data_IF_945375558934
#
_entry.id   IF_945375558934
#
_cell.length_a   1.000
_cell.length_b   1.000
_cell.length_c   1.000
_cell.angle_alpha   90.00
_cell.angle_beta   90.00
_cell.angle_gamma   90.00
#
_symmetry.space_group_name_H-M   'P 1'
#
loop_
_entity.id
_entity.type
_entity.pdbx_description
1 polymer ?
#
# COMPACT_ATOMS: atom_id res chain seq x y z
N UNK A 1 27.33 -86.17 11.04
CA UNK A 1 26.09 -85.73 10.70
C UNK A 1 25.52 -84.71 12.06
N UNK A 2 25.58 -82.87 11.18
CA UNK A 2 24.91 -82.39 10.44
C UNK A 2 23.57 -82.16 11.05
N UNK A 3 23.84 -80.66 11.50
CA UNK A 3 22.57 -80.10 11.09
C UNK A 3 21.33 -79.99 12.19
N UNK A 4 20.96 -78.73 13.27
CA UNK A 4 19.82 -77.89 12.54
C UNK A 4 19.74 -77.21 14.26
N UNK A 5 20.02 -75.43 13.51
CA UNK A 5 19.54 -74.32 14.26
C UNK A 5 18.42 -73.88 15.22
N UNK A 6 18.51 -72.94 16.26
CA UNK A 6 17.22 -72.44 16.69
C UNK A 6 17.76 -71.01 16.85
N UNK A 7 17.54 -70.20 16.38
CA UNK A 7 17.49 -69.11 16.46
C UNK A 7 16.64 -68.65 17.75
N UNK A 8 16.68 -67.99 18.37
CA UNK A 8 16.04 -66.83 19.40
C UNK A 8 16.03 -65.45 19.37
N UNK A 9 15.01 -64.82 18.28
CA UNK A 9 14.91 -63.55 18.58
C UNK A 9 14.99 -62.44 19.71
N UNK A 10 16.42 -61.52 19.10
CA UNK A 10 16.27 -59.92 20.06
C UNK A 10 15.37 -59.39 19.56
N UNK A 11 14.44 -58.93 20.20
CA UNK A 11 13.49 -57.93 20.22
C UNK A 11 13.81 -56.51 20.04
N UNK A 12 13.10 -55.50 19.14
CA UNK A 12 13.57 -54.15 18.97
C UNK A 12 13.41 -53.12 20.06
N UNK A 13 14.67 -52.85 20.47
CA UNK A 13 14.50 -51.96 21.93
C UNK A 13 13.74 -50.62 21.13
N UNK A 14 12.70 -50.00 21.55
CA UNK A 14 12.16 -49.01 21.46
C UNK A 14 13.08 -47.90 22.04
N UNK A 15 13.39 -47.58 20.81
CA UNK A 15 14.34 -46.34 21.29
C UNK A 15 12.97 -45.28 21.56
N UNK A 16 12.96 -44.39 22.51
CA UNK A 16 12.01 -43.00 23.03
C UNK A 16 12.26 -42.04 21.70
N UNK A 17 10.75 -42.08 21.20
CA UNK A 17 10.30 -40.93 20.15
C UNK A 17 11.59 -39.62 20.32
N UNK A 18 11.85 -39.30 19.66
CA UNK A 18 12.83 -37.69 19.91
C UNK A 18 11.68 -37.34 20.27
N UNK A 19 11.48 -36.58 21.38
CA UNK A 19 11.28 -35.14 21.95
C UNK A 19 11.18 -34.79 20.53
N UNK A 20 10.35 -34.03 19.61
CA UNK A 20 9.47 -32.88 18.45
C UNK A 20 10.54 -31.34 19.47
N UNK A 21 11.69 -31.59 19.71
CA UNK A 21 12.25 -30.06 19.44
C UNK A 21 11.87 -29.54 18.27
N UNK A 22 10.77 -28.90 17.93
CA UNK A 22 10.45 -28.02 17.13
C UNK A 22 11.39 -27.10 17.39
N UNK A 23 12.33 -26.96 16.12
CA UNK A 23 13.34 -26.25 15.84
C UNK A 23 13.02 -24.83 15.24
N UNK A 24 12.70 -24.10 16.84
CA UNK A 24 12.83 -22.42 16.43
C UNK A 24 13.88 -22.13 16.28
N UNK A 25 14.15 -21.74 14.66
CA UNK A 25 15.30 -21.31 14.04
C UNK A 25 16.28 -20.50 15.02
N UNK A 26 17.08 -20.06 14.82
CA UNK A 26 17.76 -19.43 16.18
C UNK A 26 17.55 -17.90 15.44
N UNK A 27 16.75 -17.13 16.67
CA UNK A 27 16.96 -15.95 16.51
C UNK A 27 16.68 -14.60 15.90
N UNK A 28 16.51 -15.30 14.51
CA UNK A 28 15.91 -14.48 13.04
C UNK A 28 15.00 -13.20 13.53
N UNK A 29 15.70 -12.39 12.93
CA UNK A 29 15.35 -10.93 13.32
C UNK A 29 14.40 -10.74 12.51
N UNK A 30 12.72 -10.61 12.45
CA UNK A 30 11.76 -10.85 11.72
C UNK A 30 12.04 -9.76 10.43
N UNK A 31 11.19 -9.76 9.63
CA UNK A 31 11.09 -9.24 8.18
C UNK A 31 9.70 -8.40 8.12
N UNK A 32 9.89 -7.48 7.25
CA UNK A 32 9.08 -6.31 6.93
C UNK A 32 8.93 -6.37 4.67
N UNK A 33 8.23 -5.80 4.41
CA UNK A 33 7.94 -5.69 2.98
C UNK A 33 8.06 -4.30 2.91
N UNK A 34 9.24 -3.74 2.37
CA UNK A 34 9.53 -2.18 1.67
C UNK A 34 8.96 -2.30 0.45
N UNK A 35 8.05 -1.32 -0.18
CA UNK A 35 7.34 -0.93 -1.39
C UNK A 35 7.51 0.41 -1.91
N UNK A 36 7.36 0.41 -3.13
CA UNK A 36 7.79 1.95 -3.83
C UNK A 36 7.05 2.38 -4.88
N UNK A 37 6.62 3.13 -5.04
CA UNK A 37 5.72 3.59 -6.34
C UNK A 37 6.84 4.19 -7.32
N UNK A 38 7.52 3.66 -7.98
CA UNK A 38 8.17 4.25 -9.21
C UNK A 38 7.43 5.16 -10.00
N UNK A 39 8.45 6.04 -10.51
CA UNK A 39 7.79 7.26 -11.77
C UNK A 39 6.84 6.61 -13.05
N UNK A 40 6.92 5.03 -13.50
CA UNK A 40 6.45 4.66 -14.19
C UNK A 40 4.72 4.12 -13.48
N UNK A 41 4.95 4.63 -12.50
CA UNK A 41 3.71 3.93 -11.50
C UNK A 41 3.28 2.53 -11.27
N UNK A 42 4.81 1.87 -11.11
CA UNK A 42 4.71 0.76 -11.04
C UNK A 42 4.96 0.57 -9.30
N UNK A 43 4.61 -0.30 -9.03
CA UNK A 43 4.90 -0.61 -7.36
C UNK A 43 5.69 -1.70 -7.31
N UNK A 44 6.66 -1.50 -7.04
CA UNK A 44 7.30 -2.24 -6.86
C UNK A 44 7.79 -2.98 -5.01
N UNK A 45 8.38 -4.29 -4.90
CA UNK A 45 8.17 -5.02 -3.68
C UNK A 45 9.72 -5.39 -3.03
N UNK A 46 10.05 -5.47 -1.53
CA UNK A 46 11.66 -5.86 -1.22
C UNK A 46 11.06 -6.46 0.29
N UNK A 47 11.37 -8.00 0.20
CA UNK A 47 11.41 -8.02 1.84
C UNK A 47 12.15 -8.10 2.21
N UNK A 48 13.08 -7.59 3.63
CA UNK A 48 14.37 -7.51 4.12
C UNK A 48 13.67 -7.89 5.55
N UNK A 49 14.98 -8.09 6.24
CA UNK A 49 14.69 -8.00 7.50
C UNK A 49 14.66 -7.05 8.46
N UNK A 50 13.67 -7.14 9.57
CA UNK A 50 13.43 -6.05 10.10
C UNK A 50 14.11 -5.38 10.77
N UNK A 51 14.72 -3.80 10.30
CA UNK A 51 16.05 -2.98 10.82
C UNK A 51 15.69 -2.50 12.21
N UNK A 52 16.52 -3.02 13.19
CA UNK A 52 16.67 -2.54 13.93
C UNK A 52 15.97 -0.98 14.86
N UNK A 53 16.82 0.35 13.93
CA UNK A 53 16.73 1.50 13.75
C UNK A 53 15.96 2.35 12.39
N UNK A 54 15.51 3.28 12.71
CA UNK A 54 14.91 4.24 10.71
C UNK A 54 16.32 3.99 10.16
N UNK A 55 17.08 4.74 10.35
CA UNK A 55 18.35 5.07 9.82
C UNK A 55 18.72 3.38 9.38
N UNK A 56 18.99 2.50 9.45
CA UNK A 56 18.80 1.39 9.27
C UNK A 56 17.77 0.79 8.06
N UNK A 57 16.70 1.14 8.77
CA UNK A 57 15.23 0.77 7.35
C UNK A 57 15.51 1.87 6.17
N UNK A 58 15.85 3.42 6.47
CA UNK A 58 16.45 3.93 5.47
C UNK A 58 17.71 3.41 4.04
N UNK A 59 18.66 3.02 4.74
CA UNK A 59 19.69 2.36 4.41
C UNK A 59 19.26 0.95 3.27
N UNK A 60 18.69 0.04 4.01
CA UNK A 60 18.00 -0.83 3.14
C UNK A 60 17.32 -0.48 2.07
N UNK A 61 16.45 0.72 2.12
CA UNK A 61 15.25 1.00 1.17
C UNK A 61 15.77 1.21 0.03
N UNK A 62 17.27 2.38 0.35
CA UNK A 62 18.29 3.22 -0.66
C UNK A 62 18.62 1.93 -1.60
N UNK A 63 19.15 0.93 -0.66
CA UNK A 63 19.75 -0.40 -1.40
C UNK A 63 18.71 -1.19 -2.39
N UNK A 64 17.32 -1.16 -1.83
CA UNK A 64 16.36 -2.15 -2.78
C UNK A 64 16.15 -0.83 -3.63
N UNK A 65 16.02 0.36 -3.83
CA UNK A 65 15.58 1.28 -4.75
C UNK A 65 16.25 2.00 -5.47
N UNK A 66 17.48 1.95 -5.37
CA UNK A 66 18.57 2.92 -5.72
C UNK A 66 18.03 3.54 -7.32
N UNK A 67 17.54 2.37 -8.16
CA UNK A 67 17.44 2.69 -9.56
C UNK A 67 15.99 3.97 -9.42
N UNK A 68 15.02 3.38 -8.77
CA UNK A 68 13.85 4.21 -8.41
C UNK A 68 14.07 5.68 -7.99
N UNK A 69 14.91 5.61 -6.74
CA UNK A 69 15.22 6.86 -5.88
C UNK A 69 15.97 7.82 -7.06
N UNK A 70 17.19 7.26 -8.02
CA UNK A 70 18.02 7.76 -8.80
C UNK A 70 16.91 8.95 -9.41
N UNK A 71 16.29 8.07 -10.09
CA UNK A 71 15.28 8.31 -11.55
C UNK A 71 14.36 9.19 -11.19
N UNK A 72 13.83 9.02 -9.77
CA UNK A 72 13.05 10.45 -8.98
C UNK A 72 13.64 11.31 -8.50
N UNK A 73 15.06 11.49 -8.63
CA UNK A 73 15.81 12.61 -8.47
C UNK A 73 16.00 12.82 -7.02
N UNK A 74 15.51 12.04 -6.23
CA UNK A 74 15.53 12.32 -4.80
C UNK A 74 17.00 11.91 -4.17
N UNK A 75 17.03 12.62 -3.24
CA UNK A 75 18.49 12.31 -2.55
C UNK A 75 17.98 11.25 -1.02
N UNK A 76 19.07 10.93 -0.40
CA UNK A 76 18.59 9.88 0.37
C UNK A 76 17.80 10.58 1.67
N UNK A 77 18.48 12.10 1.96
CA UNK A 77 17.77 13.02 3.28
C UNK A 77 15.94 13.06 2.44
N UNK A 78 15.90 13.18 1.15
CA UNK A 78 14.67 13.28 1.39
C UNK A 78 13.56 12.23 1.44
N UNK A 79 14.03 10.94 1.50
CA UNK A 79 13.47 9.71 1.68
C UNK A 79 12.70 9.82 3.40
N UNK A 80 11.48 9.39 2.98
CA UNK A 80 10.78 8.84 4.24
C UNK A 80 10.07 7.76 4.38
N UNK A 81 9.99 7.16 5.49
CA UNK A 81 9.31 5.93 5.56
C UNK A 81 7.95 6.53 6.39
N UNK A 82 6.96 5.31 5.47
CA UNK A 82 5.38 5.23 5.84
C UNK A 82 4.96 4.00 6.12
N UNK A 83 4.40 4.21 7.23
CA UNK A 83 3.73 2.34 7.85
C UNK A 83 2.03 2.84 7.16
N UNK A 84 1.32 1.45 6.63
CA UNK A 84 0.09 1.23 6.43
C UNK A 84 -0.76 1.14 7.57
N UNK A 85 -2.01 2.08 7.71
CA UNK A 85 -2.38 2.08 9.14
C UNK A 85 -4.03 1.80 8.21
N UNK A 86 -4.53 1.05 9.09
CA UNK A 86 -6.09 1.24 8.86
C UNK A 86 -6.93 1.99 9.22
N UNK A 87 -7.43 2.67 8.50
CA UNK A 87 -8.91 3.75 9.41
C UNK A 87 -9.83 3.04 9.70
N UNK A 88 -11.13 3.64 10.56
CA UNK A 88 -12.41 3.55 11.00
C UNK A 88 -13.39 3.07 9.56
N UNK A 89 -13.20 3.37 8.78
CA UNK A 89 -13.24 3.29 7.73
C UNK A 89 -12.95 2.11 6.71
N UNK A 90 -12.16 1.30 7.33
CA UNK A 90 -11.45 -0.13 6.65
C UNK A 90 -10.33 0.14 6.08
N UNK A 91 -10.30 2.02 5.37
CA UNK A 91 -9.37 2.21 4.16
C UNK A 91 -7.74 1.69 4.70
N UNK A 92 -6.52 1.44 4.12
CA UNK A 92 -5.58 1.73 4.33
C UNK A 92 -4.84 3.15 4.10
N UNK A 93 -4.63 3.68 4.88
CA UNK A 93 -3.86 5.22 4.75
C UNK A 93 -2.53 5.19 5.25
N UNK A 94 -1.54 6.06 4.47
CA UNK A 94 0.06 5.52 4.25
C UNK A 94 0.71 6.62 5.62
N UNK A 95 0.88 6.52 6.88
CA UNK A 95 0.96 7.57 7.81
C UNK A 95 2.59 7.59 8.11
N UNK A 96 4.01 8.62 7.67
CA UNK A 96 5.12 8.82 7.81
C UNK A 96 5.27 8.70 9.25
N UNK A 97 6.53 7.89 9.19
CA UNK A 97 6.87 7.21 10.87
C UNK A 97 7.82 8.27 11.20
N UNK A 98 8.08 8.73 12.66
CA UNK A 98 8.97 9.60 12.82
C UNK A 98 9.91 8.23 13.56
N UNK A 99 11.56 9.16 13.28
CA UNK A 99 12.97 7.83 13.13
C UNK A 99 13.03 7.54 14.87
N UNK A 100 12.32 8.48 16.04
CA UNK A 100 12.17 8.04 17.22
C UNK A 100 11.11 6.72 17.53
N UNK A 101 10.05 6.95 16.55
CA UNK A 101 8.94 6.31 16.86
C UNK A 101 9.06 4.57 16.39
N UNK A 102 10.40 4.38 15.60
CA UNK A 102 10.34 3.03 14.41
C UNK A 102 10.53 1.79 15.57
N UNK A 103 10.83 1.81 16.23
CA UNK A 103 10.91 0.55 17.53
C UNK A 103 10.21 0.24 18.01
N UNK A 104 8.90 1.27 18.41
CA UNK A 104 7.48 1.39 19.02
C UNK A 104 6.44 0.73 17.81
N UNK A 105 6.00 1.22 16.68
CA UNK A 105 5.46 1.02 15.61
C UNK A 105 6.09 0.09 14.31
N UNK A 106 7.19 -0.32 14.56
CA UNK A 106 6.98 -1.25 13.47
C UNK A 106 7.49 -2.66 13.74
N UNK A 107 6.57 -3.86 13.30
CA UNK A 107 6.12 -4.70 13.58
C UNK A 107 6.78 -5.85 12.42
N UNK A 108 6.97 -7.11 12.79
CA UNK A 108 7.04 -8.06 11.84
C UNK A 108 6.28 -8.28 11.18
N UNK A 109 6.20 -8.42 9.84
CA UNK A 109 5.15 -8.73 8.62
C UNK A 109 4.57 -7.38 7.83
N UNK A 110 5.01 -6.31 8.87
CA UNK A 110 4.44 -4.53 8.37
C UNK A 110 5.16 -4.66 6.75
N UNK A 111 4.35 -3.44 5.95
CA UNK A 111 4.40 -3.13 4.80
C UNK A 111 4.74 -1.57 5.09
N UNK A 112 5.86 -1.06 4.71
CA UNK A 112 6.88 0.11 4.67
C UNK A 112 6.90 0.61 3.83
N UNK A 113 6.18 1.71 3.50
CA UNK A 113 6.47 2.51 2.29
C UNK A 113 7.65 3.56 2.36
N UNK A 114 8.02 3.74 0.77
CA UNK A 114 9.10 4.20 0.79
C UNK A 114 8.86 5.49 0.12
N UNK A 115 8.64 6.69 0.55
CA UNK A 115 8.89 7.85 -0.62
C UNK A 115 9.33 9.12 0.10
N UNK A 116 9.28 10.25 -1.07
CA UNK A 116 10.06 11.37 -0.31
C UNK A 116 9.75 12.68 0.72
N UNK A 117 9.78 13.71 0.99
CA UNK A 117 9.50 14.33 2.44
C UNK A 117 8.55 15.30 1.31
N UNK A 118 9.00 15.41 -0.05
CA UNK A 118 7.78 16.43 -0.42
C UNK A 118 6.91 15.84 -1.32
N UNK A 119 7.32 14.21 -1.72
CA UNK A 119 6.49 13.33 -2.02
C UNK A 119 5.39 12.53 -1.48
N UNK A 120 4.90 13.61 -0.74
CA UNK A 120 3.72 13.50 -0.65
C UNK A 120 2.85 13.24 -1.48
N UNK A 121 2.07 11.96 -1.79
CA UNK A 121 1.76 10.78 -2.96
C UNK A 121 0.80 12.07 -3.56
N UNK A 122 1.10 13.08 -4.61
CA UNK A 122 0.81 14.18 -5.28
C UNK A 122 -0.68 14.16 -4.86
N UNK A 123 -1.77 14.56 -3.97
CA UNK A 123 -3.18 15.12 -3.35
C UNK A 123 -3.32 13.55 -4.11
N UNK A 124 -3.58 12.95 -3.52
CA UNK A 124 -4.28 11.36 -3.84
C UNK A 124 -5.99 11.41 -3.62
N UNK A 125 -6.69 11.45 -5.22
CA UNK A 125 -7.98 11.66 -4.82
C UNK A 125 -8.48 10.27 -5.34
N UNK A 126 -9.36 9.53 -4.37
CA UNK A 126 -10.17 8.47 -4.17
C UNK A 126 -11.34 8.67 -4.80
N UNK A 127 -11.96 8.18 -6.43
CA UNK A 127 -13.28 8.40 -6.79
C UNK A 127 -13.95 6.89 -6.41
N UNK A 128 -14.76 7.43 -5.84
CA UNK A 128 -15.62 6.28 -5.38
C UNK A 128 -17.10 6.44 -6.07
N UNK A 129 -17.05 5.00 -6.65
CA UNK A 129 -18.39 4.81 -7.90
C UNK A 129 -19.42 4.06 -7.58
N UNK A 130 -20.61 4.05 -7.13
CA UNK A 130 -21.46 3.29 -7.00
C UNK A 130 -22.01 2.06 -8.23
N UNK A 131 -21.60 0.92 -7.94
CA UNK A 131 -22.28 -0.11 -8.42
C UNK A 131 -23.62 -0.72 -8.36
N UNK A 132 -24.21 -0.46 -9.09
CA UNK A 132 -26.07 -1.33 -8.75
C UNK A 132 -25.49 -3.29 -9.05
N UNK A 133 -25.55 -3.90 -8.56
CA UNK A 133 -25.79 -4.89 -8.32
C UNK A 133 -27.23 -5.87 -8.42
N UNK A 134 -27.88 -5.81 -9.36
CA UNK A 134 -29.47 -6.06 -9.14
C UNK A 134 -29.71 -7.44 -8.23
N UNK A 135 -28.75 -8.26 -7.69
CA UNK A 135 -29.21 -9.77 -7.16
C UNK A 135 -28.70 -9.12 -5.74
N UNK A 136 -27.99 -8.67 -5.10
CA UNK A 136 -27.36 -8.79 -3.57
C UNK A 136 -27.48 -6.66 -3.32
N UNK A 137 -28.21 -6.74 -2.35
CA UNK A 137 -27.31 -5.37 -1.40
C UNK A 137 -26.77 -5.82 -0.83
N UNK A 138 -25.24 -5.58 -1.01
CA UNK A 138 -25.20 -3.51 -0.67
C UNK A 138 -24.98 -3.10 -1.91
N UNK A 139 -25.16 -1.87 -2.16
CA UNK A 139 -24.23 -0.88 -2.80
C UNK A 139 -22.74 -1.37 -2.78
N UNK A 140 -22.22 -1.95 -4.15
CA UNK A 140 -20.98 -1.93 -4.34
C UNK A 140 -20.14 -0.77 -4.55
N UNK A 141 -19.67 -0.35 -3.65
CA UNK A 141 -18.52 0.67 -4.20
C UNK A 141 -16.91 0.54 -4.53
N UNK A 142 -17.10 0.81 -5.91
CA UNK A 142 -15.66 0.70 -6.75
C UNK A 142 -15.17 2.16 -6.77
N UNK A 143 -13.88 1.30 -5.95
CA UNK A 143 -12.96 2.92 -5.43
C UNK A 143 -11.67 3.10 -6.54
N UNK A 144 -11.49 3.92 -7.23
CA UNK A 144 -10.32 4.17 -8.35
C UNK A 144 -9.67 5.18 -7.91
N UNK A 145 -8.33 4.77 -7.37
CA UNK A 145 -7.71 6.27 -6.75
C UNK A 145 -6.49 6.58 -7.69
N UNK A 146 -6.52 7.87 -7.92
CA UNK A 146 -5.28 8.66 -9.02
C UNK A 146 -4.86 9.80 -7.90
N UNK A 147 -3.47 9.68 -8.50
CA UNK A 147 -2.10 10.57 -7.84
C UNK A 147 -2.83 12.11 -8.33
N UNK A 148 -2.48 13.02 -8.25
CA UNK A 148 -2.46 14.40 -8.30
C UNK A 148 -1.32 14.56 -9.21
N UNK A 149 -1.46 15.39 -9.97
CA UNK A 149 -0.01 15.76 -11.17
C UNK A 149 0.20 17.10 -9.92
N UNK A 150 1.36 17.36 -9.53
CA UNK A 150 2.52 18.86 -9.02
C UNK A 150 2.20 19.25 -10.13
N UNK A 151 2.09 19.83 -10.98
CA UNK A 151 1.99 20.71 -12.52
C UNK A 151 1.22 20.81 -13.25
N UNK A 152 0.65 21.78 -13.73
CA UNK A 152 -0.49 22.29 -14.78
C UNK A 152 0.05 21.53 -15.94
N UNK A 153 1.47 21.02 -16.56
CA UNK A 153 1.75 20.55 -17.79
C UNK A 153 1.53 18.75 -17.71
N UNK A 154 1.21 18.41 -16.38
CA UNK A 154 0.60 17.01 -16.26
C UNK A 154 -0.97 17.19 -15.81
N UNK A 155 -1.34 17.83 -15.82
CA UNK A 155 -2.58 17.81 -15.65
C UNK A 155 -3.81 17.37 -17.12
N UNK A 156 -3.12 17.62 -17.78
CA UNK A 156 -4.19 16.93 -19.29
C UNK A 156 -3.63 15.19 -19.24
N UNK A 157 -2.53 15.03 -18.68
CA UNK A 157 -2.48 13.36 -18.43
C UNK A 157 -3.09 12.69 -17.49
N UNK A 158 -3.85 13.68 -16.46
CA UNK A 158 -4.24 13.07 -15.82
C UNK A 158 -6.06 13.00 -16.30
N UNK A 159 -6.19 13.85 -16.68
CA UNK A 159 -7.27 14.25 -17.56
C UNK A 159 -7.65 12.81 -18.75
N UNK A 160 -6.72 12.19 -19.28
CA UNK A 160 -6.71 11.82 -20.22
C UNK A 160 -6.76 10.36 -19.21
N UNK A 161 -6.00 10.08 -18.38
CA UNK A 161 -6.22 9.04 -17.55
C UNK A 161 -7.61 8.88 -16.70
N UNK A 162 -8.25 9.33 -16.30
CA UNK A 162 -9.76 9.97 -15.41
C UNK A 162 -10.62 9.38 -16.51
N UNK A 163 -10.15 9.77 -17.65
CA UNK A 163 -11.42 9.69 -19.23
C UNK A 163 -11.03 8.35 -19.75
N UNK A 164 -10.27 7.42 -19.50
CA UNK A 164 -9.90 6.24 -19.86
C UNK A 164 -9.94 5.04 -18.93
N UNK A 165 -10.03 5.88 -17.51
CA UNK A 165 -10.21 4.65 -16.42
C UNK A 165 -11.64 4.61 -16.21
N UNK A 166 -12.25 5.79 -16.53
CA UNK A 166 -13.90 6.26 -16.29
C UNK A 166 -14.94 6.10 -16.68
N UNK A 167 -14.49 5.30 -17.90
CA UNK A 167 -15.36 5.04 -19.13
C UNK A 167 -15.96 5.90 -19.74
N UNK A 168 -16.02 6.39 -20.75
CA UNK A 168 -15.87 7.86 -21.61
C UNK A 168 -17.86 8.65 -22.06
N UNK A 169 -18.67 7.82 -21.34
CA UNK A 169 -19.81 7.91 -21.53
C UNK A 169 -20.39 8.23 -20.46
N UNK A 170 -20.09 8.42 -18.97
CA UNK A 170 -21.06 9.13 -18.02
C UNK A 170 -20.60 9.92 -16.61
N UNK A 171 -19.44 10.12 -16.62
CA UNK A 171 -18.84 10.74 -15.47
C UNK A 171 -19.01 12.33 -15.48
N UNK A 172 -19.75 12.86 -14.60
CA UNK A 172 -19.97 14.03 -14.69
C UNK A 172 -19.46 14.73 -12.86
N UNK A 173 -18.78 15.36 -12.69
CA UNK A 173 -18.81 16.53 -11.60
C UNK A 173 -19.69 17.22 -11.02
N UNK A 174 -20.66 16.45 -10.12
CA UNK A 174 -22.26 17.07 -9.65
C UNK A 174 -21.37 18.95 -8.25
N UNK A 175 -21.83 19.48 -8.20
CA UNK A 175 -21.88 19.98 -6.48
C UNK A 175 -23.64 20.53 -6.44
N UNK A 176 -23.44 19.99 -5.61
CA UNK A 176 -24.50 20.05 -4.25
C UNK A 176 -24.47 21.26 -4.23
N UNK A 177 -25.91 21.47 -4.86
CA UNK A 177 -26.88 23.14 -4.53
C UNK A 177 -27.82 22.99 -3.82
N UNK A 178 -28.06 24.02 -2.88
CA UNK A 178 -29.44 24.58 -1.95
C UNK A 178 -29.33 23.17 -1.11
N UNK A 179 -28.76 23.18 0.12
CA UNK A 179 -28.99 22.31 1.37
C UNK A 179 -29.20 20.69 0.74
N UNK A 180 -28.92 20.49 -0.46
CA UNK A 180 -29.10 19.11 -0.98
C UNK A 180 -29.87 18.69 -1.65
N UNK A 181 -31.15 19.72 -2.37
CA UNK A 181 -32.24 19.43 -2.97
C UNK A 181 -31.47 18.99 -4.69
N UNK A 182 -30.53 19.77 -4.66
CA UNK A 182 -30.67 19.96 -6.39
C UNK A 182 -29.13 19.80 -6.33
N UNK A 183 -28.73 19.21 -7.59
CA UNK A 183 -27.20 19.18 -7.89
C UNK A 183 -26.72 19.80 -9.60
N UNK A 184 -25.78 20.35 -9.33
CA UNK A 184 -25.42 21.34 -10.90
C UNK A 184 -24.10 20.50 -11.55
N UNK A 185 -24.49 20.13 -12.72
CA UNK A 185 -22.86 19.77 -13.22
C UNK A 185 -22.07 21.14 -13.23
N UNK A 186 -20.57 20.20 -13.08
CA UNK A 186 -19.51 21.06 -12.79
C UNK A 186 -18.80 21.15 -14.23
N UNK A 187 -18.30 22.08 -15.17
CA UNK A 187 -17.52 22.15 -16.32
C UNK A 187 -15.82 21.23 -16.25
N UNK A 188 -16.21 20.34 -17.17
CA UNK A 188 -14.77 19.68 -16.88
C UNK A 188 -13.27 20.46 -16.92
N UNK A 189 -13.27 21.57 -17.72
CA UNK A 189 -11.97 22.17 -17.94
C UNK A 189 -11.97 22.94 -15.90
N UNK A 190 -12.78 22.87 -15.30
CA UNK A 190 -13.35 23.44 -14.13
C UNK A 190 -12.68 22.35 -12.82
N UNK A 191 -12.75 20.72 -13.21
CA UNK A 191 -12.64 19.57 -12.10
C UNK A 191 -11.07 19.42 -11.85
N UNK A 192 -10.12 19.75 -12.02
CA UNK A 192 -9.24 19.87 -11.41
C UNK A 192 -8.85 20.61 -10.51
N UNK A 193 -9.06 22.41 -10.61
CA UNK A 193 -9.17 23.18 -9.95
C UNK A 193 -9.90 23.09 -8.77
N UNK A 194 -11.27 22.24 -8.90
CA UNK A 194 -12.31 21.96 -7.62
C UNK A 194 -11.36 21.29 -6.78
N UNK A 195 -11.19 19.90 -7.57
CA UNK A 195 -10.56 18.54 -6.90
C UNK A 195 -9.86 18.90 -5.75
N UNK A 196 -8.92 19.84 -6.55
CA UNK A 196 -6.96 20.59 -5.64
C UNK A 196 -7.77 21.28 -4.43
N UNK A 197 -8.87 22.25 -4.74
CA UNK A 197 -9.34 22.92 -3.71
C UNK A 197 -9.74 22.21 -2.34
N UNK A 198 -10.54 20.94 -2.67
CA UNK A 198 -11.01 20.07 -2.09
C UNK A 198 -9.97 19.47 -0.88
N UNK A 199 -9.19 18.61 -1.29
CA UNK A 199 -7.89 17.97 -1.05
C UNK A 199 -7.28 18.98 -0.11
N UNK A 200 -7.01 20.21 -0.81
CA UNK A 200 -6.15 21.67 -0.03
C UNK A 200 -6.88 21.65 1.38
N UNK A 201 -8.05 21.55 1.76
CA UNK A 201 -9.07 21.81 2.27
C UNK A 201 -9.55 20.86 3.05
N UNK A 202 -9.48 19.59 3.01
CA UNK A 202 -9.74 18.31 3.35
C UNK A 202 -8.81 17.00 2.64
N UNK A 203 -7.34 16.67 2.71
CA UNK A 203 -6.69 16.12 2.45
C UNK A 203 -7.46 14.59 1.97
N UNK A 204 -8.34 14.10 2.30
CA UNK A 204 -9.09 12.62 2.64
C UNK A 204 -10.34 12.69 2.04
N UNK A 205 -10.81 13.70 1.75
CA UNK A 205 -11.85 14.10 1.09
C UNK A 205 -12.57 12.94 -0.31
N UNK A 206 -13.23 12.39 -0.07
CA UNK A 206 -13.92 11.23 -1.36
C UNK A 206 -14.81 11.73 -2.39
N UNK A 207 -14.09 11.88 -3.47
CA UNK A 207 -15.04 12.69 -4.50
C UNK A 207 -16.15 11.32 -4.71
N UNK A 208 -17.41 11.22 -4.63
CA UNK A 208 -18.51 10.49 -5.12
C UNK A 208 -18.98 11.07 -6.47
N UNK A 209 -18.89 9.96 -7.08
CA UNK A 209 -19.29 9.99 -8.85
C UNK A 209 -20.51 9.39 -9.10
N UNK A 210 -21.12 9.70 -10.34
CA UNK A 210 -22.20 9.05 -11.01
C UNK A 210 -22.14 8.28 -11.93
#
# INVERSE_FOLDING_TARGET
>A
MAIHELEGRDAPRSEPADSDTTNVPPGGRGKILLSMLGTDGIMRHFVVVLPATYLEAKAMAFDCFHVQIASAGSTADDIVLKLGVKSSSGVIVWASIRPEQWADVVSNGDEIRVGGGNLDPGLMVTFGRMGYNYREKPEVFEYTTFLLPDSYTKESQLEAKLQQSLNPCRFNLHRVVEKGVSTASIPRGQWLTIIRRLIEKDPYCEILVN
#
